data_IF_730842164897
#
_entry.id   IF_730842164897
#
_cell.length_a   1.000
_cell.length_b   1.000
_cell.length_c   1.000
_cell.angle_alpha   90.00
_cell.angle_beta   90.00
_cell.angle_gamma   90.00
#
_symmetry.space_group_name_H-M   'P 1'
#
loop_
_entity.id
_entity.type
_entity.pdbx_description
1 polymer ?
#
# COMPACT_ATOMS: atom_id res chain seq x y z
N UNK A 1 -16.50 18.70 3.12
CA UNK A 1 -15.37 18.77 2.11
C UNK A 1 -16.20 20.63 1.98
N UNK A 2 -14.89 21.73 2.27
CA UNK A 2 -15.25 23.15 1.60
C UNK A 2 -14.34 23.48 0.77
N UNK A 3 -14.58 24.09 -0.40
CA UNK A 3 -13.78 24.72 -1.23
C UNK A 3 -13.35 26.23 -1.16
N UNK A 4 -12.23 26.62 -0.22
CA UNK A 4 -12.15 27.36 0.11
C UNK A 4 -11.59 28.58 -1.35
N UNK A 5 -12.13 29.93 -1.19
CA UNK A 5 -11.96 31.36 -1.33
C UNK A 5 -10.86 31.79 -1.46
N UNK A 6 -9.70 31.71 -2.73
CA UNK A 6 -8.33 32.46 -2.54
C UNK A 6 -8.17 33.55 -2.22
N UNK A 7 -7.05 33.91 -1.69
CA UNK A 7 -6.85 35.49 -1.82
C UNK A 7 -6.78 36.39 -2.86
N UNK A 8 -6.79 37.69 -3.37
CA UNK A 8 -6.44 38.40 -4.33
C UNK A 8 -5.04 38.25 -4.61
N UNK A 9 -4.17 38.14 -3.50
CA UNK A 9 -2.56 37.92 -3.81
C UNK A 9 -2.52 36.60 -4.71
N UNK A 10 -2.72 35.69 -4.12
CA UNK A 10 -2.86 34.32 -4.65
C UNK A 10 -3.21 33.81 -5.86
N UNK A 11 -4.13 34.38 -6.16
CA UNK A 11 -5.02 34.54 -7.73
C UNK A 11 -4.14 35.47 -8.21
N UNK A 12 -3.62 36.56 -7.90
CA UNK A 12 -2.38 37.24 -8.82
C UNK A 12 -1.27 36.40 -9.10
N UNK A 13 -0.47 35.91 -8.63
CA UNK A 13 0.53 34.85 -8.62
C UNK A 13 0.13 33.31 -9.78
N UNK A 14 -1.21 33.29 -9.66
CA UNK A 14 -1.88 32.05 -10.35
C UNK A 14 -1.98 32.40 -12.00
N UNK A 15 -2.23 34.10 -12.24
CA UNK A 15 -2.57 35.05 -13.08
C UNK A 15 -0.89 34.79 -13.91
N UNK A 16 0.01 34.95 -13.36
CA UNK A 16 1.26 34.91 -13.41
C UNK A 16 1.82 33.60 -14.18
N UNK A 17 0.99 32.46 -13.15
CA UNK A 17 1.91 30.67 -14.40
C UNK A 17 0.46 30.70 -15.39
N UNK A 18 -0.75 31.14 -15.18
CA UNK A 18 -1.51 30.65 -16.34
C UNK A 18 -1.69 31.30 -17.67
N UNK A 19 -2.70 31.06 -18.21
CA UNK A 19 -2.74 32.00 -19.45
C UNK A 19 -4.26 33.03 -19.51
N UNK A 20 -4.14 33.85 -19.69
CA UNK A 20 -5.33 34.99 -19.62
C UNK A 20 -7.16 34.65 -19.36
N UNK A 21 -6.92 33.21 -20.39
CA UNK A 21 -8.83 32.56 -20.45
C UNK A 21 -8.70 31.31 -18.64
N UNK A 22 -7.49 31.42 -18.08
CA UNK A 22 -7.57 30.67 -16.77
C UNK A 22 -8.64 31.13 -16.05
N UNK A 23 -9.26 30.45 -15.57
CA UNK A 23 -10.12 30.88 -13.93
C UNK A 23 -9.06 30.47 -12.80
N UNK A 24 -8.47 31.63 -12.12
CA UNK A 24 -7.66 31.61 -10.69
C UNK A 24 -8.66 31.54 -9.69
N UNK A 25 -9.63 31.81 -9.84
CA UNK A 25 -11.18 31.28 -8.48
C UNK A 25 -10.62 29.76 -7.99
N UNK A 26 -11.34 28.91 -6.95
CA UNK A 26 -10.90 27.87 -6.46
C UNK A 26 -12.70 27.29 -7.05
N UNK A 27 -12.58 26.44 -7.85
CA UNK A 27 -11.33 25.57 -8.25
C UNK A 27 -10.81 26.53 -9.57
N UNK A 28 -9.21 25.99 -9.78
CA UNK A 28 -8.59 26.51 -10.60
C UNK A 28 -8.52 25.91 -12.07
N UNK A 29 -9.26 26.82 -13.17
CA UNK A 29 -9.37 26.04 -14.31
C UNK A 29 -8.03 26.71 -15.20
N UNK A 30 -7.16 25.19 -15.63
CA UNK A 30 -6.05 25.78 -16.75
C UNK A 30 -6.09 25.75 -17.67
N UNK A 31 -7.59 25.45 -18.47
CA UNK A 31 -7.79 26.04 -19.76
C UNK A 31 -6.55 26.06 -20.97
N UNK A 32 -5.44 24.67 -20.86
CA UNK A 32 -4.91 24.41 -21.54
C UNK A 32 -3.77 25.51 -21.29
N UNK A 33 -3.34 25.74 -20.58
CA UNK A 33 -1.94 26.37 -19.70
C UNK A 33 -1.12 25.18 -20.24
N UNK A 34 -0.96 24.03 -19.90
CA UNK A 34 0.09 22.82 -19.70
C UNK A 34 0.43 22.76 -21.32
N UNK A 35 -0.25 22.98 -21.98
CA UNK A 35 0.23 22.62 -23.56
C UNK A 35 0.56 24.18 -23.91
N UNK A 36 -0.10 25.29 -23.58
CA UNK A 36 0.24 26.52 -24.35
C UNK A 36 1.95 27.14 -23.17
N UNK A 37 1.80 26.79 -22.55
CA UNK A 37 2.62 27.71 -21.46
C UNK A 37 4.19 26.59 -21.39
N UNK A 38 3.80 25.27 -20.32
CA UNK A 38 4.43 24.45 -19.85
C UNK A 38 4.20 23.31 -19.23
N UNK A 39 4.35 21.83 -19.07
CA UNK A 39 3.96 21.55 -18.03
C UNK A 39 3.79 21.73 -16.38
N UNK A 40 4.71 22.09 -15.84
CA UNK A 40 5.78 22.58 -14.96
C UNK A 40 4.56 23.25 -14.01
N UNK A 41 3.30 23.94 -15.00
CA UNK A 41 2.06 24.97 -14.26
C UNK A 41 1.51 23.70 -13.54
N UNK A 42 1.54 22.56 -13.82
CA UNK A 42 0.78 21.53 -12.33
C UNK A 42 1.60 21.40 -11.26
N UNK A 43 2.81 21.38 -11.32
CA UNK A 43 3.24 21.46 -9.95
C UNK A 43 3.37 23.08 -9.17
N UNK A 44 3.64 23.90 -9.88
CA UNK A 44 3.38 25.27 -9.77
C UNK A 44 2.14 25.75 -9.04
N UNK A 45 1.15 25.35 -9.94
CA UNK A 45 -0.47 25.58 -9.24
C UNK A 45 -0.56 24.64 -7.84
N UNK A 46 -0.07 23.48 -8.02
CA UNK A 46 -0.65 22.78 -6.57
C UNK A 46 0.36 23.16 -5.77
N UNK A 47 1.95 23.90 -5.49
CA UNK A 47 2.53 24.12 -4.78
C UNK A 47 2.16 25.23 -3.98
N UNK A 48 1.92 26.36 -4.61
CA UNK A 48 0.93 27.57 -4.29
C UNK A 48 -0.19 27.51 -3.92
N UNK A 49 -0.93 26.64 -4.19
CA UNK A 49 -2.51 25.89 -3.07
C UNK A 49 -1.64 25.17 -1.66
N UNK A 50 -1.10 24.62 -1.87
CA UNK A 50 -0.15 23.90 -0.54
C UNK A 50 0.61 24.67 0.69
N UNK A 51 0.89 25.83 0.15
CA UNK A 51 1.36 27.15 0.87
C UNK A 51 -0.02 27.91 1.44
N UNK A 52 -1.39 27.57 1.15
CA UNK A 52 -1.96 28.42 2.01
C UNK A 52 -2.55 27.82 2.96
N UNK A 53 -2.48 28.24 4.16
CA UNK A 53 -3.18 27.58 5.64
C UNK A 53 -4.43 27.26 5.52
N UNK A 54 -4.92 28.09 4.56
CA UNK A 54 -6.58 27.26 4.57
C UNK A 54 -6.77 26.23 3.26
N UNK A 55 -5.69 25.67 2.90
CA UNK A 55 -6.07 24.45 2.29
C UNK A 55 -5.08 23.33 3.06
N UNK A 56 -6.11 22.37 3.07
CA UNK A 56 -5.85 20.91 4.08
C UNK A 56 -5.15 19.83 3.03
N UNK A 57 -5.87 20.10 1.62
CA UNK A 57 -5.59 19.14 1.14
C UNK A 57 -5.97 19.35 -0.65
N UNK A 58 -4.98 18.73 -1.71
CA UNK A 58 -5.35 19.52 -3.27
C UNK A 58 -6.29 18.33 -3.80
N UNK A 59 -6.71 18.35 -4.75
CA UNK A 59 -7.37 17.78 -5.76
C UNK A 59 -7.31 18.32 -7.39
N UNK A 60 -6.70 17.68 -7.94
CA UNK A 60 -6.15 17.84 -9.85
C UNK A 60 -7.32 17.09 -10.30
N UNK A 61 -7.81 17.66 -11.11
CA UNK A 61 -8.58 16.82 -12.29
C UNK A 61 -8.89 17.58 -13.34
N UNK A 62 -8.68 16.54 -14.16
CA UNK A 62 -8.25 16.57 -16.00
C UNK A 62 -7.48 15.68 -16.69
N UNK A 63 -6.97 16.62 -17.30
CA UNK A 63 -6.08 15.72 -18.56
C UNK A 63 -4.71 14.84 -18.36
N UNK A 64 -4.12 15.33 -17.51
CA UNK A 64 -2.79 15.12 -16.68
C UNK A 64 -2.27 13.54 -17.48
N UNK A 65 -1.05 13.70 -17.97
CA UNK A 65 -0.34 12.52 -18.19
C UNK A 65 -0.57 11.86 -19.77
N UNK A 66 -1.98 12.23 -20.69
CA UNK A 66 -1.73 11.62 -21.51
C UNK A 66 -1.84 12.45 -22.86
N UNK A 67 -1.71 13.83 -22.64
CA UNK A 67 -2.46 14.89 -23.59
C UNK A 67 -0.94 14.95 -24.40
N UNK A 68 -1.02 14.58 -25.59
CA UNK A 68 0.00 14.87 -26.74
C UNK A 68 0.72 16.25 -26.97
N UNK A 69 1.69 16.99 -26.49
CA UNK A 69 1.93 18.32 -26.54
C UNK A 69 3.18 18.51 -27.10
N UNK A 70 3.74 19.28 -27.91
CA UNK A 70 5.08 19.33 -28.50
C UNK A 70 5.98 20.08 -27.26
N UNK A 71 5.71 20.90 -26.65
CA UNK A 71 6.33 20.95 -25.36
C UNK A 71 6.67 20.01 -24.19
N UNK A 72 6.51 18.69 -25.02
CA UNK A 72 6.97 17.63 -23.94
C UNK A 72 8.57 17.65 -24.26
N UNK A 73 9.51 18.24 -23.76
CA UNK A 73 11.49 17.55 -23.88
C UNK A 73 11.81 18.61 -22.62
N UNK A 74 12.86 18.04 -22.49
CA UNK A 74 14.17 17.42 -21.81
C UNK A 74 13.24 17.73 -20.35
N UNK A 75 13.28 18.44 -19.56
CA UNK A 75 12.76 18.51 -18.23
C UNK A 75 11.15 19.48 -18.35
N UNK A 76 10.61 19.55 -19.04
CA UNK A 76 9.18 19.51 -19.07
C UNK A 76 8.21 18.62 -19.63
N UNK A 77 8.09 17.75 -19.00
CA UNK A 77 7.60 16.33 -18.93
C UNK A 77 6.44 16.14 -18.07
N UNK A 78 5.71 15.39 -17.96
CA UNK A 78 4.81 14.91 -17.20
C UNK A 78 5.25 13.97 -16.40
N UNK A 79 6.53 13.17 -16.49
CA UNK A 79 7.28 12.58 -15.75
C UNK A 79 7.79 13.25 -15.15
N UNK A 80 8.31 14.50 -15.35
CA UNK A 80 9.08 15.28 -14.48
C UNK A 80 8.37 15.78 -13.73
N UNK A 81 6.93 16.76 -13.77
CA UNK A 81 5.49 17.19 -13.17
C UNK A 81 5.24 16.25 -12.20
N UNK A 82 4.97 14.95 -12.31
CA UNK A 82 4.67 13.86 -11.53
C UNK A 82 5.79 13.76 -10.25
N UNK A 83 7.26 13.81 -10.41
CA UNK A 83 7.83 13.86 -9.85
C UNK A 83 8.51 15.10 -8.49
N UNK A 84 8.22 16.05 -9.15
CA UNK A 84 7.89 16.84 -8.52
C UNK A 84 6.72 17.22 -7.71
N UNK A 85 5.29 16.89 -8.28
CA UNK A 85 4.06 16.56 -7.77
C UNK A 85 4.80 15.82 -5.93
N UNK A 86 5.50 14.50 -6.15
CA UNK A 86 5.78 13.72 -5.54
C UNK A 86 5.99 14.47 -4.16
N UNK A 87 7.39 15.57 -4.64
CA UNK A 87 8.45 16.15 -3.41
C UNK A 87 7.64 17.26 -2.69
N UNK A 88 6.40 17.41 -3.45
CA UNK A 88 5.54 18.76 -2.76
C UNK A 88 4.82 18.17 -1.85
N UNK A 89 4.08 16.69 -1.97
CA UNK A 89 3.46 16.22 -0.93
C UNK A 89 4.42 15.52 0.18
N UNK A 90 5.58 15.14 0.04
CA UNK A 90 6.31 15.25 0.92
C UNK A 90 6.84 16.37 1.94
N UNK A 91 7.11 17.21 1.49
CA UNK A 91 7.44 18.87 1.92
C UNK A 91 6.25 19.67 2.26
N UNK A 92 5.16 19.91 2.24
CA UNK A 92 4.17 20.45 2.63
C UNK A 92 3.15 19.40 3.40
N UNK A 93 3.02 17.93 3.12
CA UNK A 93 2.50 17.07 4.20
C UNK A 93 1.19 17.21 3.87
N UNK A 94 0.22 17.67 2.84
CA UNK A 94 -0.84 17.86 2.68
C UNK A 94 -1.26 17.06 1.96
N UNK A 95 -2.43 16.41 1.87
CA UNK A 95 -2.61 15.18 0.47
C UNK A 95 -3.21 15.56 -0.46
N UNK A 96 -2.71 14.84 -1.66
CA UNK A 96 -3.15 15.24 -3.10
C UNK A 96 -3.65 14.03 -3.60
N UNK A 97 -4.87 14.53 -4.41
CA UNK A 97 -5.52 12.95 -5.01
C UNK A 97 -5.44 13.67 -6.47
N UNK A 98 -5.49 12.97 -7.29
CA UNK A 98 -4.86 12.85 -8.30
C UNK A 98 -6.03 12.37 -9.37
N UNK A 99 -7.33 12.86 -10.20
CA UNK A 99 -7.61 12.36 -11.08
C UNK A 99 -6.79 12.62 -12.63
N UNK A 100 -6.84 11.61 -13.35
CA UNK A 100 -7.37 11.77 -14.91
C UNK A 100 -7.75 10.79 -15.88
N UNK A 101 -8.24 11.57 -16.82
CA UNK A 101 -9.11 10.55 -18.06
C UNK A 101 -8.43 9.59 -18.35
N UNK A 102 -6.86 9.87 -18.22
CA UNK A 102 -6.01 8.77 -18.76
C UNK A 102 -5.65 7.95 -17.57
N UNK A 103 -6.15 7.85 -16.40
CA UNK A 103 -5.69 7.10 -15.28
C UNK A 103 -5.32 5.68 -15.67
N UNK A 104 -5.48 5.20 -16.44
CA UNK A 104 -5.62 3.30 -16.45
C UNK A 104 -4.85 3.14 -17.76
N UNK A 105 -4.14 4.28 -18.09
CA UNK A 105 -3.21 3.88 -19.43
C UNK A 105 -1.63 3.50 -19.01
N UNK A 106 -0.89 3.39 -19.58
CA UNK A 106 0.31 2.64 -18.84
C UNK A 106 1.49 3.98 -18.72
N UNK A 107 1.20 4.84 -18.15
CA UNK A 107 2.01 5.84 -18.66
C UNK A 107 3.12 6.27 -17.33
N UNK A 108 3.96 6.34 -17.09
CA UNK A 108 5.39 6.28 -16.71
C UNK A 108 4.96 7.52 -15.33
N UNK A 109 4.18 8.57 -15.76
CA UNK A 109 4.12 9.53 -14.94
C UNK A 109 3.19 9.25 -14.12
N UNK A 110 2.10 8.22 -14.16
CA UNK A 110 1.30 7.81 -13.20
C UNK A 110 1.74 6.62 -12.45
N UNK A 111 2.41 5.91 -12.68
CA UNK A 111 3.42 4.76 -11.65
C UNK A 111 4.29 5.28 -10.97
N UNK A 112 4.91 6.83 -11.52
CA UNK A 112 5.74 7.83 -10.16
C UNK A 112 4.69 8.01 -9.40
N UNK A 113 3.84 8.13 -9.59
CA UNK A 113 2.51 9.17 -8.67
C UNK A 113 2.00 8.10 -7.70
N UNK A 114 1.70 7.07 -8.39
CA UNK A 114 1.34 5.76 -7.24
C UNK A 114 2.45 5.15 -6.21
N UNK A 115 3.78 5.27 -6.77
CA UNK A 115 4.89 5.05 -6.33
C UNK A 115 5.36 5.90 -5.11
N UNK A 116 4.88 7.06 -4.90
CA UNK A 116 5.21 8.48 -4.56
C UNK A 116 4.43 8.92 -3.14
N UNK A 117 3.07 7.58 -3.52
CA UNK A 117 2.02 7.72 -2.54
C UNK A 117 0.63 8.95 -2.74
N UNK A 118 1.09 9.39 -3.87
CA UNK A 118 -0.37 10.15 -4.65
C UNK A 118 -1.19 9.08 -5.30
N UNK A 119 -2.87 8.71 -4.86
CA UNK A 119 -3.62 7.95 -5.67
C UNK A 119 -4.24 9.01 -6.89
N UNK A 120 -3.95 7.68 -8.13
CA UNK A 120 -4.48 8.31 -9.35
C UNK A 120 -5.71 7.40 -9.88
N UNK A 121 -7.16 8.33 -9.89
CA UNK A 121 -8.52 7.42 -10.26
C UNK A 121 -8.60 7.94 -11.71
N UNK A 122 -9.06 7.13 -12.33
CA UNK A 122 -10.17 7.58 -13.48
C UNK A 122 -11.32 8.45 -13.53
N UNK A 123 -12.06 7.89 -12.64
CA UNK A 123 -13.88 8.47 -12.06
C UNK A 123 -13.49 9.38 -11.07
N UNK A 124 -14.03 10.86 -11.70
CA UNK A 124 -13.84 11.69 -10.49
C UNK A 124 -14.90 11.35 -9.07
N UNK A 125 -15.63 10.69 -8.85
CA UNK A 125 -16.35 10.23 -7.75
C UNK A 125 -15.35 9.15 -6.87
N UNK A 126 -15.02 8.33 -7.41
CA UNK A 126 -14.21 7.56 -6.82
C UNK A 126 -12.71 8.13 -6.33
N UNK A 127 -12.11 9.55 -6.92
CA UNK A 127 -11.12 10.07 -6.82
C UNK A 127 -11.46 10.99 -5.20
N UNK A 128 -13.27 11.33 -5.60
CA UNK A 128 -13.84 12.82 -4.62
C UNK A 128 -13.96 11.69 -3.17
N UNK A 129 -14.37 10.60 -3.08
CA UNK A 129 -14.37 9.54 -2.18
C UNK A 129 -12.98 9.05 -1.30
N UNK A 130 -12.58 8.57 -1.89
CA UNK A 130 -10.51 8.65 -1.70
C UNK A 130 -10.48 10.20 -1.15
N UNK A 131 -10.78 11.42 -1.69
CA UNK A 131 -10.22 12.26 -0.39
C UNK A 131 -10.93 12.52 0.27
N UNK A 132 -12.51 11.85 0.40
CA UNK A 132 -12.99 12.49 1.60
C UNK A 132 -12.79 11.36 2.52
N UNK A 133 -12.24 10.11 2.74
CA UNK A 133 -11.67 9.08 3.17
C UNK A 133 -10.29 9.49 3.99
N UNK A 134 -9.52 10.07 3.02
CA UNK A 134 -8.08 10.78 3.76
C UNK A 134 -8.10 12.08 4.64
N UNK A 135 -9.66 12.95 4.49
CA UNK A 135 -9.85 13.77 5.55
C UNK A 135 -10.54 12.72 6.51
N UNK A 136 -11.41 12.54 6.19
CA UNK A 136 -11.86 11.45 7.85
C UNK A 136 -11.10 10.39 8.37
N UNK A 137 -9.78 9.88 7.74
CA UNK A 137 -8.87 9.12 8.67
C UNK A 137 -7.72 10.47 9.18
N UNK A 138 -7.79 11.35 8.70
CA UNK A 138 -6.83 12.65 9.24
C UNK A 138 -7.72 13.20 10.44
N UNK A 139 -8.59 12.67 10.89
CA UNK A 139 -9.35 13.35 12.18
C UNK A 139 -8.81 12.40 13.50
N UNK A 140 -8.53 12.57 14.33
CA UNK A 140 -8.03 12.06 15.51
C UNK A 140 -9.88 11.21 15.84
N UNK A 141 -8.89 9.87 15.88
CA UNK A 141 -10.50 9.60 16.10
C UNK A 141 -11.06 9.43 17.32
N UNK A 142 -12.11 10.61 17.62
CA UNK A 142 -13.33 10.84 18.68
C UNK A 142 -13.67 9.07 19.00
N UNK A 143 -13.25 9.04 20.30
CA UNK A 143 -13.46 7.99 20.94
C UNK A 143 -14.82 7.83 21.19
N UNK A 144 -15.83 7.75 20.64
CA UNK A 144 -17.11 7.92 20.52
C UNK A 144 -18.10 6.91 20.20
N UNK A 145 -17.67 6.35 18.74
CA UNK A 145 -18.28 5.16 18.64
C UNK A 145 -18.21 4.16 19.12
N UNK A 146 -19.18 3.10 20.03
CA UNK A 146 -18.96 2.04 20.28
C UNK A 146 -18.48 1.04 19.60
N UNK A 147 -17.19 0.56 19.51
CA UNK A 147 -16.63 -0.36 18.90
C UNK A 147 -17.50 -1.72 19.43
N UNK A 148 -18.09 -2.55 17.92
CA UNK A 148 -18.89 -3.51 18.23
C UNK A 148 -18.24 -4.78 18.59
N UNK A 149 -16.45 -4.40 18.47
CA UNK A 149 -15.60 -5.25 18.67
C UNK A 149 -15.47 -4.94 20.40
N UNK A 150 -16.20 -5.76 21.14
CA UNK A 150 -15.53 -5.68 22.65
C UNK A 150 -14.30 -6.43 22.48
N UNK A 151 -13.34 -5.26 23.00
CA UNK A 151 -11.94 -5.91 23.11
C UNK A 151 -11.58 -7.26 24.11
N UNK A 152 -11.16 -7.93 23.41
CA UNK A 152 -10.82 -9.31 24.59
C UNK A 152 -10.22 -8.67 25.70
N UNK A 153 -11.07 -9.72 26.95
CA UNK A 153 -10.22 -8.75 27.85
C UNK A 153 -8.59 -8.99 28.09
N UNK A 154 -8.32 -7.59 27.99
CA UNK A 154 -6.81 -7.87 27.87
C UNK A 154 -5.53 -8.65 29.34
N UNK A 155 -5.59 -10.15 28.65
CA UNK A 155 -4.64 -10.76 28.85
C UNK A 155 -3.16 -11.18 28.21
N UNK A 156 -3.07 -10.77 27.09
CA UNK A 156 -1.98 -11.23 26.74
C UNK A 156 -1.20 -9.75 26.64
N UNK A 157 -0.60 -9.59 27.61
CA UNK A 157 0.73 -8.94 28.20
C UNK A 157 1.67 -9.09 26.86
N UNK A 158 1.55 -9.94 25.96
CA UNK A 158 2.64 -9.13 25.06
C UNK A 158 3.26 -8.32 24.67
N UNK A 159 4.04 -7.95 25.67
CA UNK A 159 4.56 -6.40 25.20
C UNK A 159 5.57 -7.00 24.51
N UNK A 160 5.56 -6.73 22.99
CA UNK A 160 6.12 -7.07 21.88
C UNK A 160 7.08 -5.92 21.59
N UNK A 161 8.27 -6.01 22.49
CA UNK A 161 9.64 -5.51 22.30
C UNK A 161 10.64 -6.47 21.50
N UNK A 162 9.62 -6.36 20.25
CA UNK A 162 10.61 -7.07 19.01
C UNK A 162 10.70 -5.76 17.97
N UNK A 163 11.95 -7.02 17.43
CA UNK A 163 12.41 -5.78 16.28
C UNK A 163 11.33 -5.59 15.59
N UNK A 164 11.75 -5.02 14.32
CA UNK A 164 10.77 -4.17 13.14
C UNK A 164 10.07 -5.62 12.36
N UNK A 165 10.31 -6.77 12.44
CA UNK A 165 9.54 -7.61 12.11
C UNK A 165 9.56 -9.50 13.45
N UNK A 166 8.14 -10.10 13.39
CA UNK A 166 7.46 -10.78 14.34
C UNK A 166 7.79 -11.97 13.59
N UNK A 167 8.37 -13.09 14.31
CA UNK A 167 8.62 -14.50 13.91
C UNK A 167 6.95 -14.87 13.53
N UNK A 168 6.65 -16.05 12.68
CA UNK A 168 5.58 -17.23 12.71
C UNK A 168 4.97 -17.19 14.10
N UNK A 169 5.43 -18.19 14.92
CA UNK A 169 4.84 -18.44 16.22
C UNK A 169 4.85 -17.46 17.01
N UNK A 170 5.27 -16.24 17.57
CA UNK A 170 5.32 -15.10 18.30
C UNK A 170 3.66 -13.90 17.57
N UNK A 171 3.75 -13.90 16.01
CA UNK A 171 2.67 -12.83 15.39
C UNK A 171 1.21 -14.22 15.77
N UNK A 172 1.89 -15.26 15.27
CA UNK A 172 0.16 -16.25 15.58
C UNK A 172 -0.23 -15.98 17.25
N UNK A 173 0.68 -16.09 18.49
CA UNK A 173 0.06 -15.68 19.78
C UNK A 173 -0.53 -14.66 19.92
N UNK A 174 0.01 -13.68 19.67
CA UNK A 174 -0.25 -12.43 19.38
C UNK A 174 -1.74 -11.96 19.19
N UNK A 175 -1.80 -13.11 17.90
CA UNK A 175 -3.03 -13.14 17.06
C UNK A 175 -4.34 -13.57 17.94
N UNK A 176 -3.98 -15.26 18.47
CA UNK A 176 -4.78 -15.46 19.24
C UNK A 176 -5.29 -14.65 20.58
N UNK A 177 -4.28 -13.99 21.18
CA UNK A 177 -4.63 -13.10 22.39
C UNK A 177 -5.85 -12.12 22.08
N UNK A 178 -5.88 -11.59 20.60
CA UNK A 178 -6.71 -10.80 20.09
C UNK A 178 -7.92 -11.16 19.53
N UNK A 179 -8.35 -12.65 19.80
CA UNK A 179 -8.91 -13.26 19.45
C UNK A 179 -9.53 -13.81 17.68
N UNK A 180 -8.43 -14.00 17.29
CA UNK A 180 -8.12 -14.02 15.87
C UNK A 180 -7.84 -15.43 15.51
N UNK A 181 -8.69 -16.30 14.74
CA UNK A 181 -8.77 -17.52 14.19
C UNK A 181 -7.05 -17.95 13.61
N UNK A 182 -6.27 -18.33 13.65
CA UNK A 182 -5.01 -18.83 12.95
C UNK A 182 -4.71 -20.34 12.90
N UNK A 183 -5.02 -20.77 11.42
CA UNK A 183 -4.49 -21.91 11.53
C UNK A 183 -3.65 -22.71 12.24
N UNK A 184 -3.73 -23.82 12.62
CA UNK A 184 -2.36 -24.26 13.40
C UNK A 184 -1.09 -24.49 12.45
N UNK A 185 -0.21 -24.32 13.21
CA UNK A 185 1.27 -24.82 12.15
C UNK A 185 2.19 -25.69 13.32
N UNK A 186 2.55 -26.44 12.96
CA UNK A 186 3.56 -27.49 14.20
C UNK A 186 4.99 -26.92 13.64
N UNK A 187 5.84 -26.70 14.53
CA UNK A 187 7.15 -27.15 14.41
C UNK A 187 7.77 -28.40 14.47
N UNK A 188 8.37 -28.04 13.20
CA UNK A 188 9.29 -29.86 13.14
C UNK A 188 10.60 -29.72 12.90
N UNK A 189 11.56 -30.65 12.80
CA UNK A 189 12.83 -30.84 12.75
C UNK A 189 13.49 -31.23 11.14
N UNK A 190 12.60 -32.48 10.81
CA UNK A 190 13.28 -32.93 9.56
C UNK A 190 11.84 -33.83 9.38
N UNK A 191 12.32 -34.57 8.07
CA UNK A 191 11.18 -35.45 7.53
C UNK A 191 10.30 -36.12 8.32
N UNK A 192 10.66 -36.90 9.36
CA UNK A 192 10.07 -37.75 9.88
C UNK A 192 9.13 -37.21 10.40
N UNK A 193 9.46 -35.88 11.62
CA UNK A 193 8.49 -35.34 12.54
C UNK A 193 7.33 -34.65 11.64
N UNK A 194 7.80 -34.25 10.63
CA UNK A 194 6.84 -33.76 9.48
C UNK A 194 5.72 -34.89 8.89
N UNK A 195 6.61 -35.71 8.67
CA UNK A 195 5.47 -36.99 8.31
C UNK A 195 4.43 -37.19 9.55
N UNK A 196 5.17 -38.02 10.48
CA UNK A 196 4.21 -38.09 11.79
C UNK A 196 3.41 -37.45 11.98
N UNK A 197 4.03 -35.37 12.20
CA UNK A 197 1.91 -34.43 12.11
C UNK A 197 1.67 -34.73 10.90
N UNK A 198 1.81 -34.86 9.67
CA UNK A 198 0.61 -34.68 8.82
C UNK A 198 -0.16 -36.25 8.86
N UNK A 199 0.28 -37.13 9.52
CA UNK A 199 -0.29 -38.29 10.09
C UNK A 199 -1.05 -37.79 11.00
N UNK A 200 -1.04 -36.81 11.75
CA UNK A 200 -1.80 -36.63 13.26
C UNK A 200 -3.26 -35.72 12.76
N UNK A 201 -2.39 -34.75 11.89
CA UNK A 201 -3.34 -33.71 10.97
C UNK A 201 -4.22 -34.31 9.71
N UNK A 202 -4.02 -35.08 9.22
CA UNK A 202 -4.23 -35.55 7.79
C UNK A 202 -3.80 -34.72 6.59
N UNK A 203 -4.19 -35.17 5.68
CA UNK A 203 -3.63 -34.70 4.07
C UNK A 203 -4.85 -33.95 3.92
N UNK A 204 -4.51 -32.94 2.87
CA UNK A 204 -3.35 -32.25 2.53
C UNK A 204 -2.40 -31.15 3.53
N UNK A 205 -1.29 -31.56 3.69
CA UNK A 205 -1.02 -30.13 4.44
C UNK A 205 -0.02 -29.15 3.57
N UNK A 206 0.66 -28.21 4.57
CA UNK A 206 1.12 -27.34 3.84
C UNK A 206 2.34 -27.15 4.79
N UNK A 207 3.63 -27.32 3.66
CA UNK A 207 4.91 -26.83 4.61
C UNK A 207 5.41 -25.91 4.42
N UNK A 208 5.95 -25.42 5.63
CA UNK A 208 7.06 -23.66 5.31
C UNK A 208 7.93 -23.80 5.91
N UNK A 209 9.04 -22.75 5.31
CA UNK A 209 10.56 -22.54 6.04
C UNK A 209 10.17 -21.29 7.30
N UNK A 210 10.29 -21.46 8.18
CA UNK A 210 9.88 -20.06 9.42
C UNK A 210 10.93 -19.44 9.72
N UNK A 211 11.54 -18.99 8.29
CA UNK A 211 12.68 -17.88 8.32
C UNK A 211 12.31 -16.69 9.05
N UNK A 212 13.87 -16.01 10.17
CA UNK A 212 13.15 -14.63 10.96
C UNK A 212 13.34 -13.79 9.39
N UNK A 213 12.86 -12.69 9.99
CA UNK A 213 12.77 -11.74 8.49
C UNK A 213 12.12 -11.33 6.90
N UNK A 214 11.91 -12.28 6.83
CA UNK A 214 11.57 -13.28 5.34
C UNK A 214 9.89 -12.98 5.49
N UNK A 215 9.59 -11.90 4.46
CA UNK A 215 7.92 -11.56 4.41
C UNK A 215 7.50 -12.30 2.92
N UNK A 216 8.19 -11.98 2.49
CA UNK A 216 7.48 -12.71 0.81
C UNK A 216 8.33 -14.16 0.97
N UNK A 217 7.87 -15.19 1.32
CA UNK A 217 8.10 -16.80 1.47
C UNK A 217 7.82 -17.88 0.16
N UNK A 218 6.63 -17.05 -0.46
CA UNK A 218 6.49 -18.03 -1.74
C UNK A 218 7.39 -17.73 -3.11
N UNK A 219 8.31 -16.69 -2.82
CA UNK A 219 8.84 -15.93 -4.10
C UNK A 219 10.47 -16.44 -3.81
N UNK A 220 10.07 -17.38 -2.99
CA UNK A 220 12.13 -17.48 -2.28
C UNK A 220 11.81 -19.59 -2.00
N UNK A 221 10.98 -19.98 -2.89
CA UNK A 221 10.19 -21.58 -2.82
C UNK A 221 10.22 -22.19 -1.01
N UNK A 222 10.04 -20.83 -0.07
CA UNK A 222 9.66 -21.25 1.28
C UNK A 222 8.51 -21.49 1.61
N UNK A 223 7.91 -22.09 0.70
CA UNK A 223 6.40 -22.64 0.87
C UNK A 223 5.88 -23.91 0.02
N UNK A 224 5.41 -25.16 0.70
CA UNK A 224 5.17 -26.04 -0.62
C UNK A 224 3.48 -26.62 -0.01
N UNK A 225 3.19 -25.79 -0.64
CA UNK A 225 1.65 -26.16 -0.77
C UNK A 225 0.27 -27.51 -1.32
N UNK A 226 -0.35 -28.01 -0.73
CA UNK A 226 -0.99 -29.11 -1.40
C UNK A 226 -0.52 -30.44 -1.44
N UNK A 227 0.09 -30.78 -0.56
CA UNK A 227 1.12 -31.83 -0.48
C UNK A 227 -0.13 -32.83 0.15
N UNK A 228 -0.60 -33.79 -0.35
CA UNK A 228 -1.12 -35.06 -0.69
C UNK A 228 -0.99 -35.93 0.14
N UNK A 229 0.33 -36.73 -0.21
CA UNK A 229 1.09 -37.77 0.74
C UNK A 229 2.52 -37.84 1.33
N UNK A 230 3.20 -38.64 1.85
CA UNK A 230 4.11 -39.01 2.21
C UNK A 230 5.29 -38.45 1.42
N UNK A 231 5.24 -39.22 0.01
CA UNK A 231 6.66 -38.92 -0.62
C UNK A 231 6.77 -37.59 -1.35
N UNK A 232 5.60 -36.66 -1.15
CA UNK A 232 5.39 -35.62 -1.48
C UNK A 232 5.86 -34.47 -0.83
N UNK A 233 5.53 -35.02 1.00
CA UNK A 233 5.87 -34.23 1.72
C UNK A 233 7.60 -34.42 2.34
N UNK A 234 8.12 -35.26 2.12
CA UNK A 234 9.48 -36.05 2.45
C UNK A 234 10.45 -35.22 1.45
N UNK A 235 9.82 -35.17 -0.14
CA UNK A 235 10.49 -34.20 -1.07
C UNK A 235 10.50 -32.83 -0.96
N UNK A 236 9.62 -32.36 -0.55
CA UNK A 236 9.44 -30.99 0.08
C UNK A 236 10.31 -30.34 1.09
N UNK A 237 10.55 -31.58 2.29
CA UNK A 237 11.27 -31.29 3.14
C UNK A 237 13.26 -31.46 2.35
N UNK A 238 13.30 -32.35 1.85
CA UNK A 238 14.64 -31.98 1.25
C UNK A 238 15.07 -31.14 0.27
N UNK A 239 14.00 -31.09 -0.37
CA UNK A 239 14.33 -29.60 -1.47
C UNK A 239 14.87 -28.26 -0.37
N UNK A 240 13.70 -28.13 0.58
CA UNK A 240 13.57 -26.79 1.20
C UNK A 240 14.86 -26.54 2.11
N UNK A 241 15.58 -27.98 2.70
CA UNK A 241 16.81 -27.91 3.50
C UNK A 241 17.47 -27.49 2.56
N UNK A 242 17.53 -28.74 1.54
CA UNK A 242 18.97 -28.56 0.47
C UNK A 242 18.88 -27.34 -0.41
N UNK A 243 18.29 -26.89 -0.50
CA UNK A 243 18.21 -25.51 -1.59
C UNK A 243 19.32 -24.03 -0.82
N UNK A 244 20.36 -23.93 -1.20
CA UNK A 244 21.42 -23.09 -1.09
C UNK A 244 20.82 -21.81 -1.32
N UNK A 245 19.85 -21.27 -2.15
CA UNK A 245 19.26 -19.91 -2.52
C UNK A 245 18.63 -19.43 -1.23
N UNK A 246 17.57 -20.05 -0.27
CA UNK A 246 17.33 -19.83 0.56
C UNK A 246 17.85 -18.98 1.67
N UNK A 247 18.00 -17.44 1.95
CA UNK A 247 18.44 -16.74 2.74
C UNK A 247 18.54 -17.74 4.65
N UNK A 248 20.07 -17.28 5.13
CA UNK A 248 19.87 -17.36 6.02
C UNK A 248 21.33 -18.88 6.24
N UNK A 249 21.68 -19.28 7.27
CA UNK A 249 22.48 -20.32 7.45
C UNK A 249 21.63 -21.69 7.64
N UNK A 250 21.80 -22.62 7.05
CA UNK A 250 20.97 -23.99 7.20
C UNK A 250 20.63 -24.47 8.31
N UNK A 251 21.34 -24.00 9.69
CA UNK A 251 21.36 -24.57 11.02
C UNK A 251 20.05 -23.26 11.63
N UNK A 252 19.96 -22.69 10.71
CA UNK A 252 18.34 -21.76 11.30
C UNK A 252 17.30 -22.03 10.60
N UNK A 253 17.31 -22.93 9.81
CA UNK A 253 16.19 -23.31 8.97
C UNK A 253 15.52 -24.23 10.27
N UNK A 254 13.90 -23.61 10.14
CA UNK A 254 12.77 -24.24 11.07
C UNK A 254 11.54 -24.59 9.77
N UNK A 255 10.99 -25.75 10.09
CA UNK A 255 9.58 -26.38 9.17
C UNK A 255 8.72 -25.70 10.29
N UNK A 256 7.51 -25.56 9.69
CA UNK A 256 6.34 -25.83 9.92
C UNK A 256 5.28 -26.22 9.40
N UNK A 257 4.43 -27.30 9.76
CA UNK A 257 3.88 -28.10 8.89
C UNK A 257 2.30 -27.42 9.18
N UNK A 258 1.56 -27.40 9.35
CA UNK A 258 -0.15 -27.43 8.87
C UNK A 258 -1.10 -27.86 8.04
N UNK A 259 -2.58 -27.79 8.08
CA UNK A 259 -3.44 -28.37 7.49
C UNK A 259 -3.73 -27.34 6.18
N UNK A 260 -3.88 -27.67 5.14
CA UNK A 260 -4.09 -27.25 4.06
C UNK A 260 -5.57 -26.30 3.78
N UNK A 261 -5.82 -25.72 4.05
CA UNK A 261 -6.87 -24.65 3.94
C UNK A 261 -7.25 -24.48 2.46
N UNK A 262 -8.77 -25.52 2.27
CA UNK A 262 -9.14 -25.46 0.43
C UNK A 262 -9.99 -24.88 -0.30
N UNK A 263 -10.74 -24.02 0.89
CA UNK A 263 -12.20 -23.22 0.02
C UNK A 263 -12.17 -21.57 1.32
N UNK A 264 -12.25 -20.78 0.13
CA UNK A 264 -12.66 -19.68 0.90
C UNK A 264 -12.68 -18.36 -0.07
N UNK A 265 -12.64 -17.13 0.45
CA UNK A 265 -12.36 -15.70 -0.42
C UNK A 265 -10.95 -15.42 0.48
N UNK A 266 -10.03 -15.31 -0.21
CA UNK A 266 -8.84 -15.46 0.19
C UNK A 266 -8.65 -13.58 0.14
N UNK A 267 -8.45 -13.12 1.67
CA UNK A 267 -8.39 -11.39 1.60
C UNK A 267 -7.24 -11.39 2.34
N UNK A 268 -6.45 -10.16 1.99
CA UNK A 268 -5.19 -9.51 2.59
C UNK A 268 -6.05 -8.07 3.38
N UNK A 269 -5.54 -8.47 4.82
CA UNK A 269 -5.54 -6.89 5.34
C UNK A 269 -4.42 -6.56 5.99
N UNK A 270 -4.24 -5.20 5.91
CA UNK A 270 -3.05 -4.34 6.81
C UNK A 270 -3.17 -3.02 7.18
N UNK A 271 -2.02 -2.77 7.73
CA UNK A 271 -2.13 -1.20 8.31
C UNK A 271 -1.19 -0.61 8.50
N UNK A 272 -0.40 0.40 7.26
CA UNK A 272 0.76 0.50 7.71
C UNK A 272 0.83 2.39 7.89
N UNK A 273 1.94 3.06 8.72
CA UNK A 273 1.89 4.23 9.19
C UNK A 273 3.05 4.80 8.16
N UNK A 274 2.32 5.26 6.91
CA UNK A 274 3.42 5.83 5.83
C UNK A 274 3.28 7.91 5.92
N UNK A 275 3.87 8.28 6.20
CA UNK A 275 4.20 9.66 5.89
C UNK A 275 3.76 10.12 4.41
N UNK A 276 3.01 11.12 4.05
CA UNK A 276 2.00 11.89 4.49
C UNK A 276 0.85 11.10 4.89
N UNK A 277 0.49 9.99 4.29
CA UNK A 277 -0.95 9.47 4.43
C UNK A 277 -1.38 9.38 5.54
N UNK A 278 -0.72 9.17 6.17
CA UNK A 278 -0.74 9.03 8.36
C UNK A 278 -1.07 7.56 8.05
N UNK A 279 -1.89 6.97 8.93
CA UNK A 279 -2.32 5.44 9.30
C UNK A 279 -3.05 5.04 8.00
N UNK A 280 -2.68 4.52 7.09
CA UNK A 280 -3.00 3.61 5.70
C UNK A 280 -3.53 2.45 6.48
N UNK A 281 -5.22 1.94 6.63
CA UNK A 281 -5.68 0.62 6.67
C UNK A 281 -5.87 0.24 4.72
N UNK A 282 -5.69 -1.57 4.38
CA UNK A 282 -6.38 -1.79 3.26
C UNK A 282 -6.45 -3.14 3.35
N UNK A 283 -7.46 -3.73 2.60
CA UNK A 283 -8.32 -4.56 2.58
C UNK A 283 -8.05 -4.92 0.94
N UNK A 284 -7.42 -6.33 0.72
CA UNK A 284 -7.51 -6.75 -0.79
C UNK A 284 -8.34 -7.59 -0.82
N UNK A 285 -8.91 -8.27 -1.80
CA UNK A 285 -9.16 -9.87 -2.06
C UNK A 285 -7.87 -10.18 -2.65
N UNK A 286 -7.87 -11.92 -2.61
CA UNK A 286 -6.55 -12.28 -3.06
C UNK A 286 -6.78 -12.64 -4.28
N UNK A 287 -5.87 -12.56 -4.91
CA UNK A 287 -5.81 -12.68 -6.76
C UNK A 287 -4.38 -11.94 -7.56
N UNK A 288 -3.99 -11.02 -6.76
CA UNK A 288 -2.70 -9.54 -6.70
C UNK A 288 -1.86 -10.13 -6.01
N UNK A 289 -0.73 -9.61 -6.84
CA UNK A 289 0.77 -9.54 -5.97
C UNK A 289 0.87 -8.42 -4.90
N UNK A 290 0.91 -8.88 -3.67
CA UNK A 290 1.21 -8.14 -2.54
C UNK A 290 2.87 -6.89 -2.69
N UNK A 291 3.45 -7.57 -3.36
CA UNK A 291 4.70 -7.07 -3.84
C UNK A 291 4.00 -5.23 -4.37
N UNK A 292 3.01 -5.21 -4.52
CA UNK A 292 2.60 -3.73 -4.61
C UNK A 292 2.14 -2.70 -3.72
N UNK A 293 2.17 -3.45 -2.67
CA UNK A 293 2.03 -2.54 -1.26
C UNK A 293 2.98 -2.13 -0.44
N UNK A 294 3.76 -2.70 -0.32
CA UNK A 294 5.34 -1.92 0.00
C UNK A 294 5.98 -1.04 -0.81
N UNK A 295 4.81 0.27 -0.18
CA UNK A 295 5.15 1.77 -0.97
C UNK A 295 4.97 2.55 0.85
#
# INVERSE_FOLDING_TARGET
>A
MIVPRLSAEVQAKYRDILIPRSSVNNPIEFAGAGEERSLAVYQQCVELAMQQDKVDSVFVYGYFGGLRTDLEQGTNTYTASARALCSLVKRYAKPLVLQSIYADDPLPAFDLLRAGGIPVFRQPETAARALSSLVEAGRPFGHGGRSVFQEPGHNSAVAVQAPNVLSFPSAAELARGYGMPISPLTEVADAEAAVQEAGRTGYPVVLKLLLPGVAHKTEVGAVAANLTNEAQLRGAVERMLADTRMPGPSSERRLGIGPMVRSGVEAGWGRSATRPLGRLSWLALAGFSLSSLEM
#
